data_IF_347353061596
#
_entry.id   IF_347353061596
#
_cell.length_a   1.000
_cell.length_b   1.000
_cell.length_c   1.000
_cell.angle_alpha   90.00
_cell.angle_beta   90.00
_cell.angle_gamma   90.00
#
_symmetry.space_group_name_H-M   'P 1'
#
loop_
_entity.id
_entity.type
_entity.pdbx_description
1 polymer ?
#
# COMPACT_ATOMS: atom_id res chain seq x y z
N UNK A 1 -3.45 8.46 1.24
CA UNK A 1 -2.91 6.84 0.54
C UNK A 1 -4.09 6.58 -0.84
N UNK A 2 -4.00 5.99 -1.63
CA UNK A 2 -5.16 5.28 -2.28
C UNK A 2 -6.71 5.34 -1.61
N UNK A 3 -7.65 5.94 -1.89
CA UNK A 3 -8.83 6.15 -1.52
C UNK A 3 -9.29 4.60 -2.04
N UNK A 4 -9.89 3.75 -0.77
CA UNK A 4 -10.66 2.36 -1.00
C UNK A 4 -12.16 2.90 -1.16
N UNK A 5 -12.88 2.11 -2.37
CA UNK A 5 -14.06 2.42 -1.98
C UNK A 5 -14.84 1.01 -1.80
N UNK A 6 -15.76 0.86 -0.61
CA UNK A 6 -16.75 0.04 -0.26
C UNK A 6 -18.22 -0.12 -0.02
N UNK A 7 -18.57 -1.11 -0.23
CA UNK A 7 -20.22 -1.28 -1.09
C UNK A 7 -20.42 -2.35 -0.03
N UNK A 8 -21.61 -1.88 0.69
CA UNK A 8 -22.45 -2.90 1.38
C UNK A 8 -23.97 -2.75 1.16
N UNK A 9 -24.12 -4.20 -0.04
CA UNK A 9 -25.56 -4.70 0.10
C UNK A 9 -25.93 -5.25 0.68
N UNK A 10 -27.97 -4.87 0.98
CA UNK A 10 -28.70 -5.26 1.86
C UNK A 10 -28.67 -6.79 1.97
N UNK A 11 -29.06 -7.32 2.65
CA UNK A 11 -29.67 -8.98 3.03
C UNK A 11 -28.16 -9.69 2.60
N UNK A 12 -27.11 -9.30 2.28
CA UNK A 12 -26.07 -10.39 1.91
C UNK A 12 -25.46 -10.71 3.10
N UNK A 13 -25.29 -12.26 3.14
CA UNK A 13 -24.82 -12.67 4.05
C UNK A 13 -22.91 -13.07 3.49
N UNK A 14 -22.91 -12.20 3.81
CA UNK A 14 -21.36 -12.06 3.04
C UNK A 14 -20.35 -12.36 3.98
N UNK A 15 -20.05 -13.83 4.18
CA UNK A 15 -18.43 -14.55 5.02
C UNK A 15 -17.65 -13.91 3.64
N UNK A 16 -16.89 -12.89 4.15
CA UNK A 16 -15.76 -11.70 4.01
C UNK A 16 -15.15 -11.40 4.91
N UNK A 17 -14.07 -10.53 4.29
CA UNK A 17 -12.94 -9.37 5.20
C UNK A 17 -14.16 -8.03 4.93
N UNK A 18 -14.97 -7.71 4.32
CA UNK A 18 -15.54 -6.43 4.49
C UNK A 18 -16.74 -6.49 5.58
N UNK A 19 -16.98 -7.56 6.56
CA UNK A 19 -17.93 -7.86 8.18
C UNK A 19 -17.20 -8.23 8.89
N UNK A 20 -15.93 -8.27 8.75
CA UNK A 20 -15.12 -8.45 9.76
C UNK A 20 -14.42 -7.18 10.91
N UNK A 21 -14.44 -7.57 11.51
CA UNK A 21 -14.28 -5.89 12.71
C UNK A 21 -12.95 -6.47 12.74
N UNK A 22 -11.73 -5.42 12.61
CA UNK A 22 -10.57 -5.41 12.75
C UNK A 22 -10.32 -4.23 13.33
N UNK A 23 -8.71 -4.13 13.74
CA UNK A 23 -7.95 -2.45 13.58
C UNK A 23 -7.31 -2.70 13.52
N UNK A 24 -6.90 -1.23 12.84
CA UNK A 24 -5.63 -1.15 11.96
C UNK A 24 -3.99 -1.15 12.37
N UNK A 25 -4.36 -1.11 13.89
CA UNK A 25 -3.16 -1.43 14.33
C UNK A 25 -2.61 -3.46 14.62
N UNK A 26 -3.90 -4.12 14.34
CA UNK A 26 -3.61 -5.64 14.24
C UNK A 26 -3.16 -5.87 12.81
N UNK A 27 -3.89 -4.88 12.00
CA UNK A 27 -3.22 -5.15 10.55
C UNK A 27 -2.02 -4.50 10.03
N UNK A 28 -0.93 -4.26 10.54
CA UNK A 28 0.36 -3.72 10.45
C UNK A 28 0.29 -2.62 9.89
N UNK A 29 -0.41 -1.19 10.52
CA UNK A 29 -1.09 -0.37 10.16
C UNK A 29 0.12 0.49 11.53
N UNK A 30 0.48 1.50 11.12
CA UNK A 30 1.16 2.65 12.16
C UNK A 30 0.34 3.45 12.80
N UNK A 31 0.64 3.59 14.00
CA UNK A 31 0.47 4.33 15.06
C UNK A 31 0.11 5.75 14.67
N UNK A 32 0.66 6.47 14.09
CA UNK A 32 0.42 7.41 13.22
C UNK A 32 -0.40 7.83 12.57
N UNK A 33 -1.28 6.47 11.74
CA UNK A 33 -2.52 6.82 10.71
C UNK A 33 -3.38 6.96 11.20
N UNK A 34 -3.98 7.52 10.35
CA UNK A 34 -5.89 7.43 10.25
C UNK A 34 -6.68 7.58 9.69
N UNK A 35 -8.13 6.73 9.85
CA UNK A 35 -8.59 7.09 8.32
C UNK A 35 -9.80 7.99 8.77
N UNK A 36 -9.93 8.14 7.47
CA UNK A 36 -10.78 8.83 7.19
C UNK A 36 -12.19 8.11 6.56
N UNK A 37 -13.03 8.19 7.27
CA UNK A 37 -14.23 7.16 6.46
C UNK A 37 -15.15 8.49 5.97
N UNK A 38 -16.13 8.28 4.97
CA UNK A 38 -16.89 9.41 4.55
C UNK A 38 -17.55 8.49 3.61
N UNK A 39 -19.29 8.48 4.01
CA UNK A 39 -20.41 7.75 3.25
C UNK A 39 -20.37 8.57 1.53
N UNK A 40 -20.64 7.86 0.61
CA UNK A 40 -21.30 8.51 -0.50
C UNK A 40 -22.25 8.62 -0.82
N UNK A 41 -23.28 7.18 0.21
CA UNK A 41 -24.63 7.21 0.15
C UNK A 41 -24.92 7.21 1.53
N UNK A 42 -26.35 7.29 1.94
CA UNK A 42 -26.92 6.83 2.69
C UNK A 42 -25.99 6.00 4.09
N UNK A 43 -26.12 6.66 4.85
CA UNK A 43 -25.51 5.31 5.90
C UNK A 43 -25.48 5.79 7.66
N UNK A 44 -26.60 4.63 7.83
CA UNK A 44 -27.71 4.72 9.24
C UNK A 44 -27.28 2.98 9.69
N UNK A 45 -27.81 2.76 10.96
CA UNK A 45 -28.30 1.69 11.17
C UNK A 45 -27.31 0.60 10.76
N UNK A 46 -27.27 -0.69 10.67
CA UNK A 46 -27.01 -1.73 9.99
C UNK A 46 -25.94 -1.45 8.94
N UNK A 47 -26.80 -0.90 8.07
CA UNK A 47 -25.93 -0.69 6.24
C UNK A 47 -24.59 0.65 6.79
N UNK A 48 -24.11 1.03 8.10
CA UNK A 48 -23.47 2.08 8.51
C UNK A 48 -22.02 1.06 8.76
N UNK A 49 -20.84 1.78 8.58
CA UNK A 49 -20.14 1.03 9.61
C UNK A 49 -19.81 1.42 10.81
N UNK A 50 -20.05 0.01 11.27
CA UNK A 50 -19.62 0.05 12.96
C UNK A 50 -18.68 -0.16 13.46
N UNK A 51 -18.54 1.13 14.85
CA UNK A 51 -17.46 1.14 15.60
C UNK A 51 -17.18 0.34 17.14
N UNK A 52 -16.85 0.53 17.67
CA UNK A 52 -16.21 0.31 19.45
C UNK A 52 -15.82 1.48 20.02
N UNK A 53 -15.79 2.11 20.92
CA UNK A 53 -15.39 3.38 21.42
C UNK A 53 -13.79 3.07 21.72
N UNK A 54 -13.48 4.30 21.72
CA UNK A 54 -11.45 3.89 21.72
C UNK A 54 -11.53 3.49 23.19
N UNK A 55 -11.94 3.73 24.34
CA UNK A 55 -12.10 3.14 25.46
C UNK A 55 -12.18 1.73 25.67
N UNK A 56 -13.35 1.24 25.41
CA UNK A 56 -13.81 -0.21 24.77
C UNK A 56 -13.17 -0.90 23.75
N UNK A 57 -12.39 -0.34 22.57
CA UNK A 57 -11.43 -0.98 22.03
C UNK A 57 -9.90 -1.48 22.46
N UNK A 58 -9.30 -0.71 23.35
CA UNK A 58 -8.08 -0.82 24.03
C UNK A 58 -8.75 -2.01 24.97
N UNK A 59 -9.76 -1.90 25.76
CA UNK A 59 -10.19 -2.97 26.47
C UNK A 59 -10.34 -4.50 25.56
N UNK A 60 -10.76 -4.15 24.66
CA UNK A 60 -11.39 -5.68 23.50
C UNK A 60 -9.78 -5.76 22.90
N UNK A 61 -8.79 -5.10 22.84
CA UNK A 61 -7.57 -5.58 22.19
C UNK A 61 -6.92 -6.07 23.82
N UNK A 62 -6.38 -5.88 24.59
CA UNK A 62 -6.07 -6.49 26.00
C UNK A 62 -6.61 -7.69 26.24
N UNK A 63 -8.27 -7.84 26.77
CA UNK A 63 -8.70 -9.14 26.72
C UNK A 63 -8.00 -10.26 25.02
N UNK A 64 -8.20 -9.67 23.75
CA UNK A 64 -8.13 -10.75 22.73
C UNK A 64 -6.49 -10.79 22.70
N UNK A 65 -5.43 -10.51 23.52
CA UNK A 65 -4.21 -10.91 23.75
C UNK A 65 -4.17 -11.91 24.61
N UNK A 66 -4.51 -10.93 25.99
CA UNK A 66 -4.30 -11.67 26.99
C UNK A 66 -4.60 -13.24 27.19
N UNK A 67 -5.99 -13.64 26.77
CA UNK A 67 -6.90 -14.73 26.92
C UNK A 67 -6.27 -15.52 25.50
N UNK A 68 -6.09 -15.03 24.11
CA UNK A 68 -5.71 -15.38 22.91
C UNK A 68 -7.23 -15.99 22.08
N UNK A 69 -7.85 -14.75 22.08
CA UNK A 69 -9.43 -15.60 21.85
C UNK A 69 -9.43 -15.86 20.34
N UNK A 70 -10.48 -16.28 20.19
CA UNK A 70 -10.64 -16.95 18.32
C UNK A 70 -11.08 -15.39 18.17
N UNK A 71 -11.13 -15.43 16.91
CA UNK A 71 -11.95 -14.31 15.85
C UNK A 71 -13.66 -14.33 16.20
N UNK A 72 -13.43 -15.75 16.25
CA UNK A 72 -15.42 -15.87 16.18
C UNK A 72 -15.71 -14.89 17.91
N UNK A 73 -15.00 -15.21 18.62
CA UNK A 73 -15.26 -14.32 19.80
C UNK A 73 -14.82 -13.23 20.08
N UNK A 74 -13.93 -12.81 19.32
CA UNK A 74 -13.91 -11.38 19.12
C UNK A 74 -14.94 -10.73 18.17
N UNK A 75 -15.36 -11.08 17.46
CA UNK A 75 -16.40 -10.87 16.19
C UNK A 75 -17.57 -10.50 17.03
N UNK A 76 -17.97 -11.38 17.83
CA UNK A 76 -19.35 -11.44 18.71
C UNK A 76 -18.96 -10.22 19.89
N UNK A 77 -17.93 -10.18 20.55
CA UNK A 77 -17.29 -9.11 21.46
C UNK A 77 -17.51 -7.51 20.75
N UNK A 78 -16.83 -7.42 19.79
CA UNK A 78 -17.04 -6.35 18.97
C UNK A 78 -18.25 -5.77 18.67
N UNK A 79 -19.17 -7.05 18.43
CA UNK A 79 -20.97 -6.87 17.50
C UNK A 79 -21.32 -6.04 19.08
N UNK A 80 -20.87 -7.05 20.01
CA UNK A 80 -21.64 -6.03 21.42
C UNK A 80 -21.81 -4.90 21.78
N UNK A 81 -20.40 -4.36 21.58
CA UNK A 81 -19.72 -3.30 22.10
C UNK A 81 -20.07 -1.76 20.86
N UNK A 82 -20.17 -2.26 19.99
CA UNK A 82 -20.40 -1.46 18.41
C UNK A 82 -21.75 -0.70 18.16
N UNK A 83 -20.94 0.62 17.77
CA UNK A 83 -22.55 1.15 17.41
C UNK A 83 -22.21 1.63 16.30
N UNK A 84 -23.38 2.35 14.91
CA UNK A 84 -23.62 2.59 14.06
C UNK A 84 -22.45 3.80 13.84
N UNK A 85 -21.70 4.40 12.82
CA UNK A 85 -21.03 5.90 12.85
C UNK A 85 -22.38 6.63 12.09
N UNK A 86 -23.31 7.03 12.63
CA UNK A 86 -24.14 8.14 12.25
C UNK A 86 -23.67 9.26 11.40
N UNK A 87 -23.15 9.83 10.34
CA UNK A 87 -22.64 10.81 9.46
C UNK A 87 -23.92 10.53 8.50
N UNK A 88 -23.65 12.27 7.88
CA UNK A 88 -24.16 12.57 6.70
C UNK A 88 -23.83 12.40 5.30
N UNK A 89 -24.29 12.37 4.28
CA UNK A 89 -23.45 12.74 2.68
C UNK A 89 -23.09 13.84 3.09
N UNK A 90 -21.30 14.21 2.58
CA UNK A 90 -20.30 15.22 2.46
C UNK A 90 -20.12 15.29 3.93
N UNK A 91 -20.09 14.69 5.15
CA UNK A 91 -19.39 14.42 6.39
C UNK A 91 -18.52 13.55 6.23
N UNK A 92 -17.45 13.71 6.89
CA UNK A 92 -16.53 12.21 7.09
C UNK A 92 -16.34 12.80 8.71
N UNK A 93 -15.51 11.25 9.00
CA UNK A 93 -15.20 10.62 10.40
C UNK A 93 -13.97 10.10 10.43
N UNK A 94 -13.44 11.04 11.26
CA UNK A 94 -11.78 10.94 11.69
C UNK A 94 -12.21 9.52 12.94
N UNK A 95 -10.56 8.67 12.83
CA UNK A 95 -10.57 7.42 13.73
C UNK A 95 -9.01 7.53 13.64
N UNK A 96 -8.40 6.50 14.84
CA UNK A 96 -7.13 6.30 14.61
C UNK A 96 -7.42 5.00 14.74
N UNK A 97 -5.99 4.17 14.15
CA UNK A 97 -5.61 2.47 13.95
C UNK A 97 -6.15 2.02 15.35
N UNK A 98 -6.87 2.60 16.64
CA UNK A 98 -7.30 1.30 17.41
C UNK A 98 -8.33 1.22 17.85
N UNK A 99 -9.10 1.94 17.23
CA UNK A 99 -10.59 1.59 17.38
C UNK A 99 -11.09 0.20 16.32
N UNK A 100 -11.60 -0.64 17.10
CA UNK A 100 -12.08 -2.01 16.26
C UNK A 100 -13.08 -1.45 15.66
N UNK A 101 -13.19 -1.60 14.11
CA UNK A 101 -14.11 -1.09 13.44
C UNK A 101 -14.64 -2.06 12.20
N UNK A 102 -16.10 -2.08 11.60
CA UNK A 102 -16.35 -3.54 10.62
C UNK A 102 -17.47 -3.16 10.07
N UNK A 103 -18.12 -4.09 9.28
CA UNK A 103 -19.71 -4.31 9.46
C UNK A 103 -20.37 -5.12 9.65
N UNK A 104 -21.55 -4.80 10.01
CA UNK A 104 -22.91 -6.66 10.16
C UNK A 104 -23.69 -6.57 9.03
N UNK A 105 -24.56 -7.29 9.12
CA UNK A 105 -25.19 -7.79 8.31
C UNK A 105 -26.15 -6.67 7.69
N UNK A 106 -26.48 -6.15 6.81
CA UNK A 106 -27.16 -4.51 6.34
C UNK A 106 -28.40 -5.36 6.36
N UNK A 107 -29.70 -4.53 7.18
CA UNK A 107 -30.88 -5.10 7.30
C UNK A 107 -31.72 -3.92 6.92
N UNK A 108 -31.07 -3.34 5.90
CA UNK A 108 -31.82 -1.76 6.18
C UNK A 108 -32.72 -1.41 4.77
N UNK A 109 -32.72 -2.84 4.08
CA UNK A 109 -32.49 -2.80 2.62
C UNK A 109 -32.08 -1.53 1.88
N UNK A 110 -31.09 -0.77 2.13
CA UNK A 110 -30.52 0.33 1.67
C UNK A 110 -28.67 -0.28 1.22
N UNK A 111 -28.30 -0.17 0.05
CA UNK A 111 -26.91 -0.15 -0.10
C UNK A 111 -26.44 1.09 0.10
N UNK A 112 -25.14 0.60 0.98
CA UNK A 112 -23.93 1.93 1.76
C UNK A 112 -23.30 1.90 0.64
N UNK A 113 -22.46 2.92 0.00
CA UNK A 113 -21.22 3.16 -0.71
C UNK A 113 -20.29 3.69 -0.05
N UNK A 114 -19.57 3.92 0.40
CA UNK A 114 -18.42 4.53 1.53
C UNK A 114 -17.29 4.24 0.90
N UNK A 115 -16.13 5.71 1.45
CA UNK A 115 -14.61 5.16 0.94
C UNK A 115 -14.18 5.82 2.33
N UNK A 116 -12.97 4.75 2.05
CA UNK A 116 -11.25 4.68 3.18
C UNK A 116 -10.88 5.73 2.35
N UNK A 117 -9.72 6.88 3.50
CA UNK A 117 -9.25 7.12 2.61
C UNK A 117 -7.71 7.62 4.28
N UNK A 118 -6.48 7.02 3.52
CA UNK A 118 -5.68 6.41 5.06
C UNK A 118 -4.92 8.31 5.15
N UNK A 119 -4.64 8.77 6.27
CA UNK A 119 -3.79 10.26 6.42
C UNK A 119 -3.11 9.89 7.48
N UNK A 120 -1.60 10.60 7.21
CA UNK A 120 -0.63 10.53 8.57
C UNK A 120 0.63 11.19 8.41
N UNK A 121 1.09 11.86 9.16
CA UNK A 121 1.95 12.65 9.44
C UNK A 121 3.33 11.93 9.05
N UNK A 122 3.83 13.54 8.59
CA UNK A 122 5.03 13.19 7.69
C UNK A 122 6.38 12.62 8.51
N UNK A 123 6.05 13.04 9.83
CA UNK A 123 7.13 12.59 10.57
C UNK A 123 6.96 11.20 11.66
N UNK A 124 5.87 10.58 11.10
CA UNK A 124 5.45 9.38 11.58
C UNK A 124 6.25 7.90 11.21
N UNK A 125 6.36 6.83 11.93
CA UNK A 125 6.61 6.06 11.27
C UNK A 125 6.20 5.15 10.20
N UNK A 126 6.19 5.02 8.66
CA UNK A 126 5.41 4.96 8.32
C UNK A 126 5.08 2.98 8.63
N UNK A 127 6.45 2.75 8.82
CA UNK A 127 6.20 1.17 8.60
C UNK A 127 6.52 0.53 7.52
N UNK A 128 5.64 -0.73 7.41
CA UNK A 128 5.38 -1.23 5.78
C UNK A 128 5.02 -0.79 5.03
N UNK A 129 4.18 0.58 5.05
CA UNK A 129 3.70 1.04 4.23
C UNK A 129 4.15 2.44 3.57
N UNK A 130 5.11 2.15 2.53
CA UNK A 130 5.86 3.58 2.49
C UNK A 130 5.54 4.30 1.49
N UNK A 131 6.37 6.08 1.91
CA UNK A 131 6.21 6.52 0.80
C UNK A 131 6.16 6.30 -0.45
N UNK A 132 5.18 6.91 -1.58
CA UNK A 132 5.25 6.67 -2.85
C UNK A 132 4.77 5.32 -3.72
N UNK A 133 4.54 4.31 -2.82
CA UNK A 133 3.68 2.95 -2.53
C UNK A 133 2.22 3.39 -2.61
N UNK A 134 2.12 3.44 -0.94
CA UNK A 134 0.74 3.39 -0.13
C UNK A 134 0.37 5.02 0.01
N UNK A 135 1.20 5.54 -0.20
CA UNK A 135 1.08 7.02 0.91
C UNK A 135 2.01 7.72 -0.67
N UNK A 136 0.95 8.44 -1.03
CA UNK A 136 1.65 9.91 -1.44
C UNK A 136 1.44 11.29 -1.18
N UNK A 137 2.67 11.89 -1.62
CA UNK A 137 2.61 13.40 -1.41
C UNK A 137 1.76 14.10 -1.98
N UNK A 138 0.83 14.97 -1.16
CA UNK A 138 -0.49 16.00 -1.49
C UNK A 138 0.39 16.60 -2.79
N UNK A 139 -0.72 16.63 -3.96
CA UNK A 139 -0.23 17.21 -5.01
C UNK A 139 0.04 16.17 -6.31
N UNK A 140 0.63 14.76 -5.83
CA UNK A 140 1.44 13.85 -7.07
C UNK A 140 -0.12 13.58 -7.87
N UNK A 141 0.04 13.62 -8.58
CA UNK A 141 -1.14 12.55 -9.37
C UNK A 141 -0.83 11.09 -9.94
N UNK A 142 -1.68 10.26 -9.68
CA UNK A 142 -1.40 8.92 -10.18
C UNK A 142 -1.65 8.70 -11.11
N UNK A 143 -1.13 9.19 -12.62
CA UNK A 143 -1.43 8.53 -13.77
C UNK A 143 -0.40 7.69 -14.46
N UNK A 144 -0.85 6.59 -14.78
CA UNK A 144 -0.04 5.48 -15.21
C UNK A 144 1.33 6.29 -16.37
N UNK A 145 2.40 6.12 -15.76
CA UNK A 145 3.06 6.62 -16.63
C UNK A 145 3.15 6.22 -18.16
N UNK A 146 3.67 7.16 -19.12
CA UNK A 146 3.45 7.03 -20.38
C UNK A 146 5.41 6.97 -20.81
N UNK A 147 5.46 5.55 -20.60
CA UNK A 147 7.05 4.36 -21.08
C UNK A 147 6.84 4.14 -22.71
N UNK A 148 8.37 4.57 -23.11
CA UNK A 148 8.38 4.34 -24.76
C UNK A 148 8.62 2.74 -24.10
N UNK A 149 8.21 2.59 -24.74
CA UNK A 149 8.23 0.62 -25.17
C UNK A 149 8.94 -0.11 -26.18
N UNK A 150 9.43 0.82 -26.77
CA UNK A 150 10.51 0.46 -28.29
C UNK A 150 12.14 0.82 -27.70
N UNK A 151 12.39 0.89 -26.44
CA UNK A 151 12.99 0.71 -25.32
C UNK A 151 13.86 -0.74 -25.00
N UNK A 152 14.98 -0.95 -24.80
CA UNK A 152 15.67 -1.94 -24.67
C UNK A 152 15.12 -2.31 -22.72
N UNK A 153 14.38 -2.65 -22.28
CA UNK A 153 14.00 -2.86 -20.77
C UNK A 153 14.28 -4.19 -20.62
N UNK A 154 14.84 -4.65 -19.38
CA UNK A 154 15.16 -5.62 -18.26
C UNK A 154 14.12 -5.77 -17.43
N UNK A 155 13.49 -7.06 -16.56
CA UNK A 155 13.30 -6.94 -15.43
C UNK A 155 14.24 -6.84 -14.64
N UNK A 156 14.33 -6.54 -12.89
CA UNK A 156 15.18 -6.66 -12.43
C UNK A 156 14.40 -6.84 -10.66
N UNK A 157 15.01 -7.82 -10.16
CA UNK A 157 14.29 -7.81 -8.82
C UNK A 157 15.59 -7.90 -8.15
N UNK A 158 15.65 -7.45 -6.69
CA UNK A 158 16.63 -8.01 -5.81
C UNK A 158 16.03 -8.67 -4.33
N UNK A 159 15.97 -9.90 -4.45
CA UNK A 159 15.39 -10.58 -3.22
C UNK A 159 15.97 -10.78 -1.81
N UNK A 160 17.13 -9.50 -1.54
CA UNK A 160 17.40 -9.21 -0.23
C UNK A 160 16.81 -7.94 -0.31
N UNK A 161 16.28 -7.28 -1.07
CA UNK A 161 15.62 -5.62 -0.43
C UNK A 161 14.70 -5.74 0.65
N UNK A 162 14.80 -4.55 1.45
CA UNK A 162 14.13 -4.57 2.34
C UNK A 162 12.56 -4.65 2.22
N UNK A 163 12.07 -4.46 0.98
CA UNK A 163 10.44 -4.36 0.87
C UNK A 163 10.11 -5.81 0.47
N UNK A 164 11.08 -7.02 0.57
CA UNK A 164 11.00 -8.27 0.23
C UNK A 164 11.02 -9.20 1.16
N UNK A 165 11.13 -8.73 1.89
CA UNK A 165 11.42 -9.50 3.29
C UNK A 165 10.36 -9.74 3.85
N UNK A 166 9.22 -9.65 3.21
CA UNK A 166 7.75 -10.33 3.33
C UNK A 166 6.78 -10.48 2.39
N UNK A 167 7.39 -10.19 1.10
CA UNK A 167 6.91 -10.67 0.15
C UNK A 167 7.81 -12.28 -0.51
N UNK A 168 7.03 -13.24 -0.99
CA UNK A 168 7.55 -14.37 -1.78
C UNK A 168 8.28 -13.45 -2.90
N UNK A 169 9.70 -14.37 -3.19
CA UNK A 169 9.69 -13.82 -4.84
C UNK A 169 8.82 -13.88 -5.63
N UNK A 170 8.12 -14.95 -5.76
CA UNK A 170 7.44 -15.12 -7.32
C UNK A 170 6.53 -14.64 -7.41
N UNK A 171 5.83 -14.20 -6.45
CA UNK A 171 4.83 -12.66 -6.08
C UNK A 171 5.54 -11.53 -6.48
N UNK A 172 6.43 -11.15 -6.23
CA UNK A 172 7.21 -10.22 -6.57
C UNK A 172 7.24 -9.98 -8.28
N UNK A 173 7.87 -11.10 -8.33
CA UNK A 173 7.66 -11.75 -10.31
C UNK A 173 6.88 -11.79 -11.08
N UNK A 174 5.78 -12.28 -10.08
CA UNK A 174 4.41 -12.31 -10.93
C UNK A 174 3.45 -10.58 -11.12
N UNK A 175 3.96 -9.94 -10.21
CA UNK A 175 3.41 -8.91 -9.98
C UNK A 175 3.99 -8.01 -11.09
N UNK A 176 5.50 -7.93 -11.39
CA UNK A 176 6.28 -6.88 -12.39
C UNK A 176 5.46 -7.18 -13.83
N UNK A 177 5.67 -8.98 -14.04
CA UNK A 177 5.36 -9.46 -14.94
C UNK A 177 3.89 -8.79 -15.60
N UNK A 178 2.91 -9.09 -14.52
CA UNK A 178 1.33 -8.31 -14.83
C UNK A 178 1.63 -7.19 -15.25
N UNK A 179 2.55 -6.17 -14.39
CA UNK A 179 2.65 -4.64 -14.74
C UNK A 179 3.10 -4.43 -15.92
N UNK A 180 4.40 -5.05 -16.08
CA UNK A 180 4.79 -4.61 -17.90
C UNK A 180 4.44 -4.75 -18.63
N UNK A 181 3.20 -6.20 -18.34
CA UNK A 181 2.56 -6.96 -20.06
C UNK A 181 1.61 -5.68 -20.05
N UNK A 182 0.55 -4.95 -18.64
CA UNK A 182 -0.11 -3.97 -18.91
C UNK A 182 0.16 -2.94 -19.45
N UNK A 183 1.61 -2.34 -19.61
CA UNK A 183 2.39 -1.37 -20.74
C UNK A 183 2.44 -1.65 -21.37
N UNK A 184 2.44 -2.81 -22.26
CA UNK A 184 3.08 -3.39 -23.44
C UNK A 184 4.55 -3.33 -23.17
N UNK A 185 5.35 -3.61 -22.65
CA UNK A 185 6.54 -3.44 -22.32
C UNK A 185 6.73 -4.96 -22.52
N UNK A 186 8.18 -5.32 -23.90
CA UNK A 186 8.54 -6.47 -23.79
C UNK A 186 10.03 -6.62 -23.33
N UNK A 187 10.45 -7.17 -22.29
CA UNK A 187 11.56 -7.28 -21.56
C UNK A 187 12.39 -8.01 -22.40
N UNK A 188 13.65 -7.81 -22.70
CA UNK A 188 14.66 -8.41 -23.11
C UNK A 188 15.36 -9.22 -22.44
N UNK A 189 14.92 -8.96 -21.09
CA UNK A 189 15.31 -10.14 -19.92
C UNK A 189 14.63 -9.89 -18.81
N UNK A 190 15.05 -10.92 -17.53
CA UNK A 190 14.89 -11.08 -16.23
C UNK A 190 15.83 -11.51 -15.98
N UNK A 191 16.18 -10.58 -15.02
CA UNK A 191 17.53 -10.44 -13.89
C UNK A 191 17.35 -10.55 -12.45
N UNK A 192 17.89 -11.24 -11.79
CA UNK A 192 18.25 -10.80 -10.25
C UNK A 192 19.29 -10.14 -9.85
N UNK A 193 18.95 -9.84 -8.29
CA UNK A 193 20.49 -9.43 -7.34
C UNK A 193 20.98 -10.76 -6.93
N UNK A 194 22.06 -10.56 -7.01
CA UNK A 194 23.03 -11.65 -5.23
C UNK A 194 22.49 -11.41 -4.25
N UNK A 195 21.54 -12.39 -3.42
CA UNK A 195 21.27 -12.46 -2.28
C UNK A 195 22.37 -11.84 -1.04
N UNK A 196 23.62 -12.47 -1.17
CA UNK A 196 24.37 -11.46 0.11
C UNK A 196 25.12 -10.38 0.08
N UNK A 197 23.99 -9.38 -1.28
CA UNK A 197 25.10 -8.24 -1.50
C UNK A 197 24.41 -6.99 -0.87
N UNK A 198 24.57 -5.71 -0.34
CA UNK A 198 24.28 -4.48 0.23
C UNK A 198 24.46 -2.96 -1.11
N UNK A 199 25.26 -3.85 -1.86
CA UNK A 199 25.39 -2.48 -3.29
C UNK A 199 25.19 -2.95 -4.33
N UNK A 200 24.28 -3.80 -4.62
CA UNK A 200 23.57 -4.44 -5.97
C UNK A 200 24.10 -4.30 -7.49
N UNK A 201 25.25 -5.34 -7.22
CA UNK A 201 26.69 -5.30 -7.91
C UNK A 201 26.20 -5.96 -9.12
N UNK A 202 25.38 -6.52 -9.40
CA UNK A 202 24.36 -7.19 -10.68
C UNK A 202 23.68 -6.14 -11.58
N UNK A 203 22.86 -4.79 -10.60
CA UNK A 203 21.92 -4.05 -10.94
C UNK A 203 23.04 -3.01 -11.71
N UNK A 204 24.00 -2.84 -11.06
CA UNK A 204 25.31 -1.81 -11.64
C UNK A 204 25.79 -1.87 -12.93
N UNK A 205 26.22 -3.87 -12.78
CA UNK A 205 27.12 -4.37 -13.93
C UNK A 205 25.90 -3.84 -15.56
N UNK A 206 24.65 -3.89 -15.44
CA UNK A 206 23.66 -3.82 -16.00
C UNK A 206 23.54 -2.05 -16.76
N UNK A 207 23.50 -0.97 -15.59
CA UNK A 207 23.72 -0.01 -15.94
C UNK A 207 25.16 0.50 -16.31
N UNK A 208 26.48 -0.20 -16.03
CA UNK A 208 27.32 0.48 -16.82
C UNK A 208 27.78 -0.37 -18.01
N UNK A 209 27.46 -1.35 -17.51
CA UNK A 209 28.22 -2.46 -19.18
C UNK A 209 27.28 -3.15 -20.37
N UNK A 210 25.72 -2.64 -20.30
CA UNK A 210 25.28 -3.32 -21.23
C UNK A 210 24.37 -2.14 -22.03
N UNK A 211 24.14 -2.27 -22.44
CA UNK A 211 23.07 -1.08 -23.40
C UNK A 211 21.65 -1.40 -23.40
N UNK A 212 21.15 -1.76 -21.84
CA UNK A 212 20.16 -1.26 -21.35
C UNK A 212 19.05 0.21 -21.35
N UNK A 213 18.28 0.66 -22.18
CA UNK A 213 17.77 1.49 -21.46
C UNK A 213 16.50 1.84 -20.93
N UNK A 214 16.35 0.62 -20.66
CA UNK A 214 14.76 0.35 -19.51
C UNK A 214 14.60 -0.44 -18.35
N UNK A 215 14.91 -0.14 -16.94
CA UNK A 215 14.89 -0.90 -15.91
C UNK A 215 13.42 -1.01 -15.31
N UNK A 216 12.77 -2.26 -15.24
CA UNK A 216 11.96 -2.80 -14.54
C UNK A 216 11.88 -2.94 -12.81
N UNK A 217 11.66 -2.04 -12.05
CA UNK A 217 11.97 -2.66 -10.47
C UNK A 217 10.06 -2.63 -9.76
N UNK A 218 10.58 -3.66 -8.81
CA UNK A 218 8.97 -3.93 -8.15
C UNK A 218 8.71 -2.91 -7.37
N UNK A 219 9.69 -2.07 -6.31
CA UNK A 219 9.77 -0.47 -5.81
C UNK A 219 11.09 -0.25 -5.78
N UNK A 220 11.02 1.31 -5.77
CA UNK A 220 11.77 2.30 -5.15
C UNK A 220 12.75 1.65 -3.66
N UNK A 221 11.89 1.00 -2.93
CA UNK A 221 12.11 0.79 -1.49
C UNK A 221 12.80 -1.14 -1.79
N UNK A 222 12.36 -1.45 -2.81
CA UNK A 222 13.22 -3.20 -3.20
C UNK A 222 14.58 -3.55 -3.50
N UNK A 223 15.62 -2.62 -3.46
CA UNK A 223 16.49 -2.58 -3.37
C UNK A 223 17.53 -2.68 -1.89
N UNK A 224 18.57 -4.06 -2.10
CA UNK A 224 19.39 -4.35 -0.54
C UNK A 224 20.49 -3.21 -0.25
N UNK A 225 20.35 -2.26 -1.29
CA UNK A 225 21.58 -1.06 -0.69
C UNK A 225 21.56 -0.30 -0.15
N UNK A 226 21.88 0.80 0.58
CA UNK A 226 21.54 1.33 1.76
C UNK A 226 20.83 3.28 0.69
N UNK A 227 20.48 3.58 1.45
CA UNK A 227 18.88 4.43 0.74
C UNK A 227 20.45 5.76 -0.36
N UNK A 228 21.20 6.00 0.21
CA UNK A 228 22.50 6.67 -0.38
C UNK A 228 23.01 6.41 -1.47
N UNK A 229 23.18 4.83 -1.52
CA UNK A 229 23.92 4.27 -2.72
C UNK A 229 22.57 4.25 -3.69
N UNK A 230 21.52 3.35 -3.32
CA UNK A 230 20.00 3.60 -4.29
C UNK A 230 20.10 5.10 -5.05
N UNK A 231 20.43 6.19 -4.48
CA UNK A 231 20.02 7.37 -4.83
C UNK A 231 21.24 7.50 -5.72
N UNK A 232 22.58 7.11 -5.94
CA UNK A 232 23.83 7.17 -7.01
C UNK A 232 23.49 6.47 -8.00
N UNK A 233 22.82 4.80 -7.91
CA UNK A 233 22.12 4.11 -8.89
C UNK A 233 21.44 5.01 -9.56
N UNK A 234 19.93 5.11 -8.98
CA UNK A 234 18.97 5.83 -10.06
C UNK A 234 19.44 7.26 -10.61
N UNK A 235 20.61 8.18 -9.99
CA UNK A 235 21.21 9.53 -10.36
C UNK A 235 21.92 9.27 -11.45
N UNK A 236 22.82 8.11 -11.61
CA UNK A 236 23.78 7.56 -12.70
C UNK A 236 22.82 7.39 -14.21
N UNK A 237 21.34 6.56 -13.93
CA UNK A 237 20.47 6.20 -14.86
C UNK A 237 19.79 7.14 -15.42
N UNK A 238 19.66 8.18 -14.81
CA UNK A 238 19.18 9.60 -15.41
C UNK A 238 19.56 10.01 -16.36
N UNK A 239 21.64 10.58 -15.71
CA UNK A 239 22.49 10.60 -16.56
C UNK A 239 22.74 9.87 -17.62
N UNK A 240 22.69 8.97 -17.94
CA UNK A 240 22.56 7.95 -18.76
C UNK A 240 21.60 7.23 -19.68
N UNK A 241 20.53 8.54 -19.32
CA UNK A 241 19.57 8.14 -20.17
C UNK A 241 18.55 6.49 -20.30
N UNK A 242 18.81 5.85 -18.85
CA UNK A 242 18.53 4.83 -18.65
C UNK A 242 16.61 5.34 -17.56
N UNK A 243 15.76 4.74 -18.13
CA UNK A 243 14.12 4.63 -17.16
C UNK A 243 14.57 3.88 -16.32
N UNK A 244 13.58 3.92 -15.05
CA UNK A 244 13.54 3.23 -14.43
C UNK A 244 12.18 3.34 -13.72
N UNK A 245 11.23 2.01 -13.92
CA UNK A 245 9.88 1.69 -13.69
C UNK A 245 10.10 1.25 -12.30
N UNK A 246 9.11 1.70 -11.29
CA UNK A 246 9.10 1.45 -10.24
C UNK A 246 7.48 0.94 -10.41
N UNK A 247 7.15 -0.67 -10.63
CA UNK A 247 5.84 -0.98 -10.91
C UNK A 247 4.53 -0.80 -9.39
N UNK A 248 5.53 -0.77 -8.18
CA UNK A 248 4.28 -0.61 -7.07
C UNK A 248 4.23 0.95 -6.39
N UNK A 249 4.72 1.76 -7.29
CA UNK A 249 4.61 3.19 -7.26
C UNK A 249 4.11 3.73 -8.10
N UNK A 250 4.29 2.79 -9.45
CA UNK A 250 3.24 3.49 -10.78
C UNK A 250 4.25 4.63 -11.40
N UNK A 251 5.10 4.73 -10.76
CA UNK A 251 6.02 5.86 -11.38
C UNK A 251 7.28 5.65 -12.32
N UNK A 252 7.63 6.53 -13.21
CA UNK A 252 8.39 6.36 -14.00
C UNK A 252 9.64 7.52 -13.94
N UNK A 253 11.00 7.21 -12.96
CA UNK A 253 12.06 8.00 -13.31
C UNK A 253 13.01 7.98 -14.48
N UNK A 254 12.23 9.16 -15.13
CA UNK A 254 12.86 9.71 -16.52
C UNK A 254 13.73 10.66 -16.90
N UNK A 255 14.30 11.64 -15.12
CA UNK A 255 14.36 12.84 -15.33
C UNK A 255 14.79 13.21 -13.66
N UNK A 256 15.52 14.22 -13.98
CA UNK A 256 16.14 15.12 -12.58
C UNK A 256 14.74 15.55 -11.76
N UNK A 257 13.77 15.71 -12.45
CA UNK A 257 12.62 16.10 -11.01
C UNK A 257 11.85 15.15 -10.56
N UNK A 258 12.02 13.36 -11.54
CA UNK A 258 11.74 12.24 -10.81
C UNK A 258 12.98 12.02 -9.73
N UNK A 259 14.15 12.69 -9.42
CA UNK A 259 15.05 12.15 -8.26
C UNK A 259 14.83 13.03 -7.32
N UNK A 260 14.23 13.90 -7.00
CA UNK A 260 13.93 15.01 -6.08
C UNK A 260 12.44 14.29 -5.74
N UNK A 261 11.48 13.67 -6.50
CA UNK A 261 10.44 12.76 -5.65
C UNK A 261 10.79 11.63 -5.05
N UNK A 262 11.85 10.88 -5.83
CA UNK A 262 12.35 9.33 -5.19
C UNK A 262 13.19 9.95 -3.85
N UNK A 263 14.07 11.17 -3.92
CA UNK A 263 14.80 11.23 -2.24
C UNK A 263 13.50 11.56 -1.34
N UNK A 264 12.66 12.35 -1.70
CA UNK A 264 11.58 12.16 -0.77
C UNK A 264 10.39 11.26 -0.19
N UNK A 265 10.59 10.82 -0.69
CA UNK A 265 9.99 8.94 -0.40
C UNK A 265 10.76 8.50 0.37
N UNK A 266 12.13 8.50 -0.20
CA UNK A 266 13.08 7.51 0.50
C UNK A 266 13.66 7.81 2.24
N UNK A 267 13.62 9.35 2.28
CA UNK A 267 14.35 9.77 3.26
C UNK A 267 12.86 10.04 3.89
N UNK A 268 11.89 9.22 4.28
CA UNK A 268 10.99 9.26 5.13
C UNK A 268 10.52 7.60 5.44
#
# INVERSE_FOLDING_TARGET
ATPTLNVVLPDQQRQGSLLTFHTGHLTAYSEGMHTIWTPVSEAFGSNSMQVVSREDSKYLTEVFLDHKLSMADMQYLCQKYSYPVEIKQGQAWLFDQDHWHGNINNTTGVTRIGLDIRAMDKKTDYGYRKPGSYFRFPGTTVETPKVDTDRRWIVFNDPAGDYLGTMPFYIARNFIENYVDRLDIKPVGWHNEYTLTDWNPHLEFFINETEVEGIALLSMHGLSSPINKRMELFERCVNKDIHVLFCDENFLLDSIEGLDYIKRCLEF
#
